data_IF_280249974174
#
_entry.id   IF_280249974174
#
_cell.length_a   1.000
_cell.length_b   1.000
_cell.length_c   1.000
_cell.angle_alpha   90.00
_cell.angle_beta   90.00
_cell.angle_gamma   90.00
#
_symmetry.space_group_name_H-M   'P 1'
#
loop_
_entity.id
_entity.type
_entity.pdbx_description
1 polymer ?
#
# COMPACT_ATOMS: atom_id res chain seq x y z
N UNK A 1 29.60 43.15 -10.07
CA UNK A 1 29.81 42.46 -8.33
C UNK A 1 30.09 41.28 -8.36
N UNK A 2 31.24 40.99 -8.55
CA UNK A 2 32.13 39.47 -8.67
C UNK A 2 31.52 38.93 -7.40
N UNK A 3 30.72 37.96 -6.89
CA UNK A 3 30.75 37.23 -6.05
C UNK A 3 32.01 36.15 -5.82
N UNK A 4 32.97 36.53 -5.09
CA UNK A 4 33.89 35.61 -4.77
C UNK A 4 33.40 34.04 -4.79
N UNK A 5 33.94 33.32 -5.46
CA UNK A 5 34.68 31.93 -4.86
C UNK A 5 35.02 31.83 -3.33
N UNK A 6 33.58 31.61 -2.53
CA UNK A 6 33.89 31.50 -1.33
C UNK A 6 34.53 29.98 -0.92
N UNK A 7 35.67 29.79 -0.70
CA UNK A 7 36.40 28.47 -0.88
C UNK A 7 35.77 27.56 0.68
N UNK A 8 35.02 27.70 0.59
CA UNK A 8 34.47 27.23 2.01
C UNK A 8 33.51 26.12 1.72
N UNK A 9 33.44 25.12 0.73
CA UNK A 9 32.66 23.98 -0.05
C UNK A 9 34.13 23.24 -0.10
N UNK A 10 35.45 23.33 -0.87
CA UNK A 10 35.90 22.68 -1.32
C UNK A 10 37.34 21.62 -0.53
N UNK A 11 37.51 22.19 1.05
CA UNK A 11 38.66 21.66 1.37
C UNK A 11 38.29 20.56 2.39
N UNK A 12 37.21 19.84 2.13
CA UNK A 12 36.98 18.50 3.60
C UNK A 12 35.73 17.89 3.38
N UNK A 13 35.23 17.66 2.22
CA UNK A 13 35.00 16.40 1.09
C UNK A 13 35.31 15.38 1.29
N UNK A 14 34.72 14.14 1.90
CA UNK A 14 35.19 13.25 1.40
C UNK A 14 35.02 12.53 -0.05
N UNK A 15 36.03 11.99 -0.49
CA UNK A 15 36.30 11.22 -1.76
C UNK A 15 35.48 12.40 -3.12
N UNK A 16 34.99 11.98 -4.73
CA UNK A 16 34.78 12.83 -5.48
C UNK A 16 33.51 13.06 -5.78
N UNK A 17 33.44 14.54 -5.78
CA UNK A 17 32.22 15.06 -5.87
C UNK A 17 32.17 15.83 -7.60
N UNK A 18 31.28 15.45 -8.08
CA UNK A 18 31.13 16.42 -9.30
C UNK A 18 30.20 17.27 -9.34
N UNK A 19 30.14 18.50 -9.94
CA UNK A 19 29.21 19.45 -9.62
C UNK A 19 28.28 18.86 -11.14
N UNK A 20 27.20 18.71 -11.20
CA UNK A 20 26.21 19.03 -12.18
C UNK A 20 25.86 19.79 -12.76
N UNK A 21 25.26 21.11 -11.58
CA UNK A 21 24.14 22.08 -12.29
C UNK A 21 24.53 23.01 -10.97
N UNK A 22 24.21 24.55 -10.94
CA UNK A 22 24.12 25.45 -10.25
C UNK A 22 23.36 26.73 -10.63
N UNK A 23 22.17 27.08 -9.37
CA UNK A 23 21.06 28.24 -10.15
C UNK A 23 21.52 29.01 -8.94
N UNK A 24 21.81 29.98 -8.89
CA UNK A 24 21.64 30.95 -7.84
C UNK A 24 22.84 30.52 -6.05
N UNK A 25 21.79 29.73 -5.17
CA UNK A 25 22.44 29.39 -3.98
C UNK A 25 22.00 27.75 -4.11
N UNK A 26 21.66 27.21 -5.26
CA UNK A 26 21.86 25.74 -5.31
C UNK A 26 22.71 24.93 -6.47
N UNK A 27 22.97 24.11 -5.66
CA UNK A 27 24.68 23.25 -6.29
C UNK A 27 23.82 21.75 -5.65
N UNK A 28 24.40 21.59 -7.19
CA UNK A 28 23.58 19.77 -7.38
C UNK A 28 24.99 19.19 -7.89
N UNK A 29 25.36 17.75 -6.59
CA UNK A 29 26.64 17.27 -6.99
C UNK A 29 26.25 15.64 -7.02
N UNK A 30 27.13 15.13 -7.90
CA UNK A 30 26.78 13.77 -7.43
C UNK A 30 27.92 13.03 -6.43
N UNK A 31 28.04 12.30 -5.44
CA UNK A 31 28.91 11.72 -4.92
C UNK A 31 28.93 10.16 -5.00
N UNK A 32 30.04 10.22 -5.59
CA UNK A 32 30.81 8.19 -4.95
C UNK A 32 30.84 8.02 -3.45
N UNK A 33 29.81 6.60 -3.61
CA UNK A 33 29.52 6.14 -2.02
C UNK A 33 30.39 4.56 -2.09
N UNK A 34 31.00 3.87 -1.58
CA UNK A 34 31.80 2.57 -1.94
C UNK A 34 31.22 1.39 -0.87
N UNK A 35 30.72 1.70 0.38
CA UNK A 35 30.55 1.00 1.39
C UNK A 35 29.28 0.98 2.21
N UNK A 36 28.24 -0.11 2.61
CA UNK A 36 27.66 0.12 3.72
C UNK A 36 28.01 -1.02 4.91
N UNK A 37 27.53 -0.35 5.92
CA UNK A 37 27.94 -1.17 6.96
C UNK A 37 26.90 -2.66 7.74
N UNK A 38 26.05 -2.58 6.73
CA UNK A 38 24.45 -3.63 7.33
C UNK A 38 23.64 -3.90 5.88
N UNK A 39 23.39 -5.14 5.96
CA UNK A 39 22.06 -5.04 5.19
C UNK A 39 20.87 -6.30 5.37
N UNK A 40 19.70 -5.71 5.61
CA UNK A 40 18.75 -6.59 5.88
C UNK A 40 18.58 -7.99 4.60
N UNK A 41 18.56 -9.22 5.14
CA UNK A 41 18.22 -10.60 4.33
C UNK A 41 17.26 -10.45 4.55
N UNK A 42 16.10 -10.93 3.31
CA UNK A 42 15.12 -12.22 3.27
C UNK A 42 15.34 -12.87 2.66
N UNK A 43 14.97 -14.30 2.93
CA UNK A 43 15.03 -15.28 2.09
C UNK A 43 13.70 -16.17 1.89
N UNK A 44 13.29 -16.08 0.76
CA UNK A 44 12.39 -16.77 0.78
C UNK A 44 12.30 -18.64 -0.44
N UNK A 45 11.75 -19.40 0.57
CA UNK A 45 12.46 -20.93 0.38
C UNK A 45 11.39 -22.06 0.65
N UNK A 46 10.54 -22.88 -0.17
CA UNK A 46 11.19 -22.68 -1.65
C UNK A 46 10.43 -21.82 -2.29
N UNK A 47 10.89 -20.54 -3.50
CA UNK A 47 10.16 -19.86 -4.27
C UNK A 47 9.88 -20.46 -5.34
N UNK A 48 8.17 -19.87 -5.20
CA UNK A 48 7.57 -20.49 -6.50
C UNK A 48 7.58 -19.40 -7.72
N UNK A 49 7.30 -19.42 -8.79
CA UNK A 49 7.56 -19.01 -9.99
C UNK A 49 6.91 -17.54 -9.65
N UNK A 50 5.30 -17.17 -8.92
CA UNK A 50 4.83 -16.45 -8.61
C UNK A 50 5.40 -15.37 -7.44
N UNK A 51 6.69 -15.74 -6.83
CA UNK A 51 7.47 -15.33 -6.23
C UNK A 51 8.47 -14.52 -7.04
N UNK A 52 8.95 -15.35 -7.80
CA UNK A 52 9.94 -14.72 -8.65
C UNK A 52 9.01 -13.80 -10.05
N UNK A 53 8.25 -13.79 -10.23
CA UNK A 53 7.49 -12.73 -11.31
C UNK A 53 6.98 -11.51 -10.40
N UNK A 54 6.99 -11.96 -8.80
CA UNK A 54 6.75 -10.53 -8.13
C UNK A 54 7.79 -9.61 -7.74
N UNK A 55 9.27 -10.41 -7.77
CA UNK A 55 10.48 -9.81 -7.37
C UNK A 55 11.26 -9.58 -8.55
N UNK A 56 11.12 -10.07 -9.45
CA UNK A 56 11.50 -9.31 -10.88
C UNK A 56 11.41 -8.28 -11.14
N UNK A 57 12.33 -7.71 -11.88
CA UNK A 57 12.18 -6.12 -12.39
C UNK A 57 11.43 -6.15 -13.95
N UNK A 58 10.57 -5.40 -13.58
CA UNK A 58 9.61 -4.97 -15.20
C UNK A 58 9.06 -4.06 -15.24
N UNK A 59 8.93 -3.88 -16.54
CA UNK A 59 8.05 -2.35 -17.43
C UNK A 59 6.86 -2.37 -16.50
N UNK A 60 6.39 -1.10 -16.09
CA UNK A 60 5.19 -0.55 -15.80
C UNK A 60 4.14 0.28 -16.46
N UNK A 61 3.21 -0.07 -16.57
CA UNK A 61 2.00 0.53 -17.53
C UNK A 61 1.40 1.55 -16.45
N UNK A 62 0.75 2.91 -16.90
CA UNK A 62 -0.42 3.62 -16.36
C UNK A 62 -1.42 3.13 -17.36
N UNK A 63 -2.47 2.42 -16.95
CA UNK A 63 -3.84 1.89 -16.98
C UNK A 63 -4.47 2.73 -16.53
N UNK A 64 -5.67 3.21 -17.51
CA UNK A 64 -7.13 3.65 -17.71
C UNK A 64 -7.94 2.79 -17.63
N UNK A 65 -8.43 2.13 -16.79
CA UNK A 65 -9.54 1.71 -16.59
C UNK A 65 -11.07 2.34 -16.36
N UNK A 66 -11.56 2.14 -17.56
CA UNK A 66 -13.52 2.22 -17.50
C UNK A 66 -14.42 1.48 -17.18
N UNK A 67 -15.72 2.12 -16.70
CA UNK A 67 -16.50 1.51 -16.12
C UNK A 67 -16.81 -0.06 -17.15
N UNK A 68 -16.51 -0.09 -18.44
CA UNK A 68 -16.61 -1.19 -19.91
C UNK A 68 -15.84 -1.57 -19.94
N UNK A 69 -14.59 -1.50 -19.39
CA UNK A 69 -13.02 -2.23 -19.30
C UNK A 69 -13.48 -2.98 -18.02
N UNK A 70 -13.62 -2.39 -16.93
CA UNK A 70 -13.61 -3.26 -15.75
C UNK A 70 -14.84 -4.45 -15.88
N UNK A 71 -15.92 -4.41 -16.67
CA UNK A 71 -17.29 -5.25 -17.25
C UNK A 71 -16.76 -6.67 -17.65
N UNK A 72 -15.93 -6.22 -18.54
CA UNK A 72 -15.75 -6.96 -19.85
C UNK A 72 -14.54 -7.95 -19.74
N UNK A 73 -13.49 -7.16 -18.92
CA UNK A 73 -12.01 -7.58 -18.85
C UNK A 73 -11.64 -7.70 -17.63
N UNK A 74 -11.85 -6.72 -16.72
CA UNK A 74 -10.92 -6.88 -15.34
C UNK A 74 -12.07 -7.45 -14.63
N UNK A 75 -13.08 -7.29 -14.20
CA UNK A 75 -13.80 -7.79 -13.35
C UNK A 75 -14.25 -9.60 -13.00
N UNK A 76 -14.25 -10.25 -15.03
CA UNK A 76 -14.35 -11.10 -14.85
C UNK A 76 -12.76 -11.64 -14.34
N UNK A 77 -11.69 -11.35 -14.49
CA UNK A 77 -10.39 -11.54 -14.16
C UNK A 77 -10.18 -11.63 -12.46
N UNK A 78 -11.11 -10.56 -12.24
CA UNK A 78 -10.81 -10.58 -10.48
C UNK A 78 -11.87 -11.81 -9.65
N UNK A 79 -12.89 -11.59 -10.34
CA UNK A 79 -13.87 -13.10 -10.28
C UNK A 79 -13.10 -14.48 -10.14
N UNK A 80 -12.43 -14.83 -11.40
CA UNK A 80 -11.80 -16.05 -11.81
C UNK A 80 -10.07 -16.33 -10.95
N UNK A 81 -10.15 -14.93 -10.35
CA UNK A 81 -8.54 -15.37 -10.43
C UNK A 81 -8.60 -16.24 -8.91
N UNK A 82 -6.76 -16.55 -8.65
CA UNK A 82 -6.61 -17.72 -7.93
C UNK A 82 -6.59 -17.93 -6.02
N UNK A 83 -7.76 -18.07 -5.96
CA UNK A 83 -8.12 -18.16 -4.33
C UNK A 83 -6.93 -18.56 -3.78
N UNK A 84 -6.39 -19.75 -4.11
CA UNK A 84 -5.00 -20.16 -3.84
C UNK A 84 -4.29 -19.19 -2.83
N UNK A 85 -4.17 -17.60 -2.72
CA UNK A 85 -3.75 -16.85 -2.46
C UNK A 85 -4.33 -16.11 -1.50
N UNK A 86 -5.79 -16.71 -1.22
CA UNK A 86 -6.33 -16.09 0.15
C UNK A 86 -6.51 -16.62 1.50
N UNK A 87 -5.89 -18.08 1.31
CA UNK A 87 -6.31 -19.31 2.31
C UNK A 87 -5.25 -18.78 3.83
N UNK A 88 -4.21 -17.76 3.60
CA UNK A 88 -3.39 -17.07 5.44
C UNK A 88 -4.80 -16.41 5.70
N UNK A 89 -5.67 -15.10 4.73
CA UNK A 89 -6.47 -14.33 5.24
C UNK A 89 -7.52 -15.17 5.95
N UNK A 90 -8.01 -16.07 5.39
CA UNK A 90 -9.24 -17.02 5.80
C UNK A 90 -8.73 -17.94 7.37
N UNK A 91 -7.59 -18.20 7.62
CA UNK A 91 -6.97 -18.26 8.44
C UNK A 91 -7.00 -17.30 9.96
N UNK A 92 -6.40 -16.34 9.49
CA UNK A 92 -6.60 -14.81 10.50
C UNK A 92 -8.00 -14.60 10.56
N UNK A 93 -8.85 -14.34 9.76
CA UNK A 93 -10.46 -14.30 9.72
C UNK A 93 -11.11 -15.53 10.22
N UNK A 94 -11.02 -16.53 10.18
CA UNK A 94 -11.46 -17.88 11.49
C UNK A 94 -10.82 -18.07 12.34
N UNK A 95 -9.68 -17.74 12.50
CA UNK A 95 -8.92 -17.51 14.09
C UNK A 95 -8.28 -18.57 13.74
N UNK A 96 -7.23 -19.10 12.58
CA UNK A 96 -6.95 -20.49 12.27
C UNK A 96 -4.98 -20.35 13.03
N UNK A 97 -5.03 -18.83 12.31
CA UNK A 97 -3.46 -18.44 12.09
C UNK A 97 -3.39 -17.08 12.60
N UNK A 98 -2.62 -16.85 13.55
CA UNK A 98 -1.85 -15.01 13.68
C UNK A 98 -3.12 -14.48 14.89
N UNK A 99 -3.67 -15.56 15.40
CA UNK A 99 -4.86 -15.16 16.35
C UNK A 99 -4.92 -14.43 17.01
N UNK A 100 -3.31 -14.28 18.25
CA UNK A 100 -2.95 -13.57 19.04
C UNK A 100 -2.40 -12.12 18.41
N UNK A 101 -2.37 -12.07 17.23
CA UNK A 101 -1.31 -11.21 16.68
C UNK A 101 -2.62 -9.90 16.36
N UNK A 102 -3.72 -10.31 16.85
CA UNK A 102 -5.21 -9.43 16.32
C UNK A 102 -5.68 -8.61 17.19
N UNK A 103 -5.06 -7.51 16.70
CA UNK A 103 -5.56 -5.99 17.81
C UNK A 103 -6.97 -5.83 18.18
N UNK A 104 -7.53 -5.94 16.93
CA UNK A 104 -9.23 -5.82 17.26
C UNK A 104 -9.87 -6.85 16.04
N UNK A 105 -11.07 -7.31 16.54
CA UNK A 105 -11.97 -8.18 15.91
C UNK A 105 -13.43 -7.81 16.18
N UNK A 106 -14.39 -7.83 15.28
CA UNK A 106 -15.80 -7.61 14.60
C UNK A 106 -16.16 -8.74 13.77
N UNK A 107 -16.74 -9.55 14.90
CA UNK A 107 -16.89 -10.87 13.83
C UNK A 107 -17.99 -10.92 13.07
N UNK A 108 -18.85 -10.03 12.77
CA UNK A 108 -20.49 -9.42 11.72
C UNK A 108 -19.54 -9.71 10.47
N UNK A 109 -20.60 -10.77 9.57
CA UNK A 109 -20.14 -11.40 8.21
C UNK A 109 -20.50 -10.55 7.35
N UNK A 110 -20.87 -9.14 7.61
CA UNK A 110 -21.22 -8.74 6.33
C UNK A 110 -20.39 -7.14 6.55
N UNK A 111 -20.10 -7.06 7.66
CA UNK A 111 -20.20 -5.57 8.50
C UNK A 111 -18.45 -5.57 9.81
N UNK A 112 -18.21 -6.45 9.77
CA UNK A 112 -17.18 -6.79 10.55
C UNK A 112 -16.08 -7.01 9.53
N UNK A 113 -14.47 -6.92 10.53
CA UNK A 113 -13.13 -6.78 10.57
C UNK A 113 -12.47 -7.03 11.65
N UNK A 114 -11.13 -7.39 10.36
CA UNK A 114 -10.11 -7.41 11.90
C UNK A 114 -8.77 -6.58 11.99
N UNK A 115 -8.01 -5.76 12.76
CA UNK A 115 -7.31 -5.45 12.69
C UNK A 115 -5.97 -5.73 13.24
N UNK A 116 -5.07 -6.11 12.53
CA UNK A 116 -3.61 -6.89 12.74
C UNK A 116 -2.13 -5.86 12.92
N UNK A 117 -1.08 -6.39 13.06
CA UNK A 117 0.00 -5.99 12.54
C UNK A 117 0.40 -6.88 10.95
N UNK A 118 0.92 -5.69 9.89
CA UNK A 118 1.47 -5.95 8.75
C UNK A 118 2.34 -6.88 9.20
N UNK A 119 2.98 -8.22 7.87
CA UNK A 119 4.54 -8.59 7.85
C UNK A 119 5.28 -7.79 7.65
N UNK A 120 5.23 -6.72 6.81
CA UNK A 120 6.69 -5.44 6.34
C UNK A 120 7.07 -5.23 7.51
N UNK A 121 5.82 -4.75 9.12
CA UNK A 121 6.28 -4.61 9.81
C UNK A 121 7.09 -4.98 11.31
N UNK A 122 8.20 -4.94 11.67
CA UNK A 122 9.12 -5.91 12.37
C UNK A 122 8.44 -5.58 13.71
N UNK A 123 7.99 -4.82 14.29
CA UNK A 123 7.21 -4.54 15.74
C UNK A 123 8.24 -3.44 16.46
N UNK A 124 9.38 -3.15 15.72
CA UNK A 124 10.35 -2.63 16.88
C UNK A 124 10.40 -1.39 16.42
N UNK A 125 10.64 -0.54 15.63
CA UNK A 125 10.60 0.47 15.11
C UNK A 125 9.36 0.91 15.06
N UNK A 126 8.87 1.81 16.23
CA UNK A 126 7.47 2.61 15.51
C UNK A 126 6.72 3.57 14.34
N UNK A 127 7.89 3.82 14.12
CA UNK A 127 8.42 4.82 12.92
C UNK A 127 8.16 3.74 11.95
N UNK A 128 8.15 2.45 11.56
CA UNK A 128 7.35 1.91 10.73
C UNK A 128 6.43 1.11 10.18
N UNK A 129 5.76 1.51 11.67
CA UNK A 129 3.77 1.12 11.86
C UNK A 129 3.37 1.02 10.53
N UNK A 130 2.93 -0.54 10.72
CA UNK A 130 2.31 -0.92 9.75
C UNK A 130 1.22 -1.84 10.07
N UNK A 131 0.29 -1.26 9.95
CA UNK A 131 -1.33 -2.00 10.48
C UNK A 131 -2.04 -2.88 8.94
N UNK A 132 -2.70 -3.26 9.23
CA UNK A 132 -3.33 -4.10 8.08
C UNK A 132 -5.30 -4.40 8.90
N UNK A 133 -6.31 -3.72 8.21
CA UNK A 133 -7.39 -4.11 8.50
C UNK A 133 -8.04 -5.16 7.11
N UNK A 134 -8.35 -6.34 7.83
CA UNK A 134 -9.26 -7.01 6.89
C UNK A 134 -10.57 -6.94 7.10
N UNK A 135 -11.52 -6.75 6.05
CA UNK A 135 -13.25 -7.34 6.01
C UNK A 135 -13.21 -8.50 6.18
N UNK A 136 -14.57 -8.83 7.29
CA UNK A 136 -15.10 -10.24 7.18
C UNK A 136 -15.73 -10.99 6.28
N UNK A 137 -16.44 -9.68 4.99
CA UNK A 137 -17.33 -10.35 3.97
C UNK A 137 -16.21 -10.64 2.90
N UNK A 138 -16.54 -12.07 2.34
CA UNK A 138 -15.09 -12.48 1.25
C UNK A 138 -15.63 -11.60 -0.09
N UNK A 139 -16.97 -11.55 0.04
CA UNK A 139 -17.83 -11.03 -1.28
C UNK A 139 -17.13 -9.57 -1.70
N UNK A 140 -16.05 -8.66 -1.14
CA UNK A 140 -15.81 -7.24 -1.42
C UNK A 140 -14.18 -8.26 -1.78
N UNK A 141 -14.33 -7.83 -2.77
CA UNK A 141 -12.66 -8.42 -3.22
C UNK A 141 -11.80 -7.11 -4.09
N UNK A 142 -12.35 -5.94 -3.98
CA UNK A 142 -11.48 -4.89 -4.19
C UNK A 142 -12.57 -3.81 -3.97
N UNK A 143 -12.14 -2.26 -4.50
CA UNK A 143 -12.97 -0.97 -4.57
C UNK A 143 -14.10 -1.32 -5.36
N UNK A 144 -13.70 -1.81 -6.01
CA UNK A 144 -14.81 -1.86 -7.68
C UNK A 144 -16.53 -2.51 -6.50
N UNK A 145 -16.26 -3.65 -5.61
CA UNK A 145 -17.36 -4.10 -4.94
C UNK A 145 -17.83 -3.21 -3.95
N UNK A 146 -17.37 -2.36 -3.55
CA UNK A 146 -17.75 -0.95 -2.44
C UNK A 146 -19.15 -0.60 -2.74
N UNK A 147 -20.17 -0.08 -2.63
CA UNK A 147 -21.46 0.33 -2.28
C UNK A 147 -21.78 0.93 -1.37
N UNK A 148 -22.79 1.63 -1.29
CA UNK A 148 -23.41 2.61 -0.33
C UNK A 148 -23.43 2.28 1.09
N UNK A 149 -24.18 1.06 1.25
CA UNK A 149 -24.29 -0.01 2.29
C UNK A 149 -22.92 -0.66 3.04
N UNK A 150 -21.72 0.17 2.31
CA UNK A 150 -20.12 -0.51 3.16
C UNK A 150 -20.00 1.11 4.01
N UNK A 151 -20.39 1.94 3.68
CA UNK A 151 -19.93 3.17 3.88
C UNK A 151 -19.72 3.20 5.53
N UNK A 152 -20.42 2.90 6.39
CA UNK A 152 -20.67 2.41 7.83
C UNK A 152 -19.37 1.79 8.21
N UNK A 153 -19.26 0.64 7.65
CA UNK A 153 -18.11 -0.46 7.87
C UNK A 153 -16.40 0.15 7.32
N UNK A 154 -16.70 1.06 6.51
CA UNK A 154 -15.18 1.73 5.77
C UNK A 154 -14.97 3.28 7.06
N UNK A 155 -15.76 3.43 7.64
CA UNK A 155 -15.94 4.37 8.91
C UNK A 155 -15.41 3.90 9.96
N UNK A 156 -16.10 2.94 10.04
CA UNK A 156 -15.74 2.14 11.66
C UNK A 156 -14.40 1.51 11.41
N UNK A 157 -13.75 0.97 10.81
CA UNK A 157 -12.27 0.56 10.14
C UNK A 157 -11.46 1.95 9.96
N UNK A 158 -11.24 2.81 9.61
CA UNK A 158 -10.72 4.01 9.84
C UNK A 158 -11.03 4.34 11.60
N UNK A 159 -12.05 5.00 12.39
CA UNK A 159 -11.80 5.17 14.02
C UNK A 159 -10.95 3.83 14.87
N UNK A 160 -11.47 2.73 14.31
CA UNK A 160 -11.08 1.98 15.51
C UNK A 160 -9.78 1.28 14.79
N UNK A 161 -9.26 1.95 13.51
CA UNK A 161 -8.17 1.70 13.14
C UNK A 161 -7.16 3.09 14.22
N UNK A 162 -7.78 4.33 14.30
CA UNK A 162 -7.14 5.02 14.78
C UNK A 162 -6.72 4.78 16.45
N UNK A 163 -7.86 3.87 17.10
CA UNK A 163 -8.11 4.09 18.39
C UNK A 163 -7.21 2.69 18.86
N UNK A 164 -6.86 1.41 17.69
CA UNK A 164 -5.87 0.47 18.13
C UNK A 164 -4.56 1.47 18.25
N UNK A 165 -4.27 2.05 17.25
CA UNK A 165 -2.80 2.75 16.87
C UNK A 165 -2.56 3.38 18.30
N UNK A 166 -3.30 4.45 18.61
CA UNK A 166 -3.39 4.99 19.70
C UNK A 166 -3.31 4.24 21.09
N UNK A 167 -4.18 3.72 21.32
CA UNK A 167 -4.24 2.76 22.69
C UNK A 167 -3.09 1.29 22.64
N UNK A 168 -2.50 0.62 22.04
CA UNK A 168 -1.65 -0.03 21.58
C UNK A 168 -0.17 0.74 21.21
N UNK A 169 -0.11 2.07 20.71
CA UNK A 169 1.31 2.09 20.61
C UNK A 169 1.02 3.69 20.53
N UNK A 170 0.46 4.34 21.41
CA UNK A 170 0.80 6.14 21.47
C UNK A 170 0.57 6.42 20.12
N UNK A 171 0.33 5.87 18.97
CA UNK A 171 0.11 7.02 17.62
C UNK A 171 -1.09 7.84 17.56
N UNK A 172 -1.20 8.55 17.13
CA UNK A 172 -2.42 9.67 17.62
C UNK A 172 -2.85 9.39 15.54
N UNK A 173 -4.37 9.66 15.61
CA UNK A 173 -4.85 9.33 14.06
C UNK A 173 -4.17 10.37 13.03
N UNK A 174 -4.09 11.60 13.60
CA UNK A 174 -3.85 12.72 12.47
C UNK A 174 -2.03 12.20 12.01
N UNK A 175 -1.37 11.21 12.88
CA UNK A 175 0.16 10.43 12.29
C UNK A 175 -0.24 9.66 11.35
N UNK A 176 -0.92 8.90 11.23
CA UNK A 176 -1.27 7.42 10.34
C UNK A 176 -1.81 8.22 8.89
N UNK A 177 -1.69 7.84 7.68
CA UNK A 177 -2.77 7.71 6.61
C UNK A 177 -2.97 6.15 6.51
N UNK A 178 -4.15 6.20 5.93
CA UNK A 178 -4.66 5.27 5.67
C UNK A 178 -5.62 4.97 4.06
N UNK A 179 -4.77 3.69 3.45
CA UNK A 179 -5.11 3.66 1.56
C UNK A 179 -6.06 2.49 1.57
N UNK A 180 -6.24 2.08 0.30
CA UNK A 180 -6.65 0.62 -0.49
C UNK A 180 -6.05 0.88 -1.52
N UNK A 181 -5.33 -0.75 -2.21
CA UNK A 181 -4.78 -1.02 -2.76
C UNK A 181 -5.63 -1.22 -4.16
N UNK A 182 -5.26 -0.16 -5.24
CA UNK A 182 -5.84 -1.01 -6.43
C UNK A 182 -4.83 -1.20 -7.60
N UNK A 183 -4.72 -2.11 -8.44
CA UNK A 183 -4.90 -3.67 -8.02
C UNK A 183 -4.19 -3.67 -6.97
N UNK A 184 -4.70 -4.21 -5.83
CA UNK A 184 -4.50 -5.00 -4.65
C UNK A 184 -3.56 -6.24 -5.03
N UNK A 185 -2.86 -6.83 -4.07
CA UNK A 185 -1.87 -7.93 -4.10
C UNK A 185 -2.95 -9.21 -4.26
N UNK A 186 -3.64 -9.19 -3.78
CA UNK A 186 -4.76 -10.15 -3.36
C UNK A 186 -5.95 -10.13 -3.41
N UNK A 187 -7.09 -10.71 -3.74
CA UNK A 187 -8.63 -9.93 -3.94
C UNK A 187 -9.41 -10.71 -2.77
N UNK A 188 -9.20 -9.58 -1.66
CA UNK A 188 -9.80 -9.90 -0.69
C UNK A 188 -9.81 -8.00 0.25
N UNK A 189 -10.64 -7.67 0.39
CA UNK A 189 -11.16 -6.31 0.55
C UNK A 189 -9.84 -5.65 2.27
N UNK A 190 -8.80 -5.24 2.10
CA UNK A 190 -8.47 -4.70 3.16
C UNK A 190 -8.00 -3.19 2.89
N UNK A 191 -7.52 -2.72 4.42
CA UNK A 191 -7.10 -1.43 4.01
C UNK A 191 -5.67 -1.31 4.81
N UNK A 192 -4.50 -0.27 4.39
CA UNK A 192 -3.21 -0.29 4.80
C UNK A 192 -3.56 0.93 5.59
N UNK A 193 -2.76 0.82 7.02
CA UNK A 193 -2.31 2.27 8.13
C UNK A 193 -1.54 1.94 8.35
N UNK A 194 -0.47 3.18 7.98
CA UNK A 194 0.78 2.97 8.14
C UNK A 194 0.47 4.64 8.86
N UNK A 195 2.17 5.00 9.69
CA UNK A 195 2.82 5.97 9.45
C UNK A 195 2.99 6.94 8.63
N UNK A 196 2.14 8.33 8.27
CA UNK A 196 2.26 9.52 7.61
C UNK A 196 3.74 9.72 7.10
N UNK A 197 4.70 9.79 7.51
CA UNK A 197 5.95 9.20 7.00
C UNK A 197 6.77 7.93 6.11
N UNK A 198 5.60 7.05 6.00
CA UNK A 198 6.17 5.52 5.70
C UNK A 198 6.01 6.34 3.95
N UNK A 199 7.25 5.98 3.46
CA UNK A 199 6.86 5.56 2.08
C UNK A 199 7.57 4.33 1.44
N UNK A 200 6.70 3.46 0.56
CA UNK A 200 7.30 2.80 -0.16
C UNK A 200 6.19 2.60 -1.67
N UNK A 201 6.65 1.84 -2.60
CA UNK A 201 5.80 1.51 -3.98
C UNK A 201 4.64 1.36 -3.66
N UNK A 202 3.90 0.93 -2.46
CA UNK A 202 2.39 0.17 -2.41
C UNK A 202 2.17 1.55 -2.09
N UNK A 203 2.61 2.76 -1.31
CA UNK A 203 1.95 4.28 -0.98
C UNK A 203 1.88 5.22 -1.76
N UNK A 204 2.60 4.77 -3.35
CA UNK A 204 2.47 4.90 -5.08
C UNK A 204 1.03 6.20 -5.40
N UNK A 205 1.15 6.87 -5.89
CA UNK A 205 -0.03 7.20 -7.01
C UNK A 205 0.04 6.49 -8.05
N UNK A 206 -1.27 5.93 -8.53
CA UNK A 206 -1.66 4.74 -9.09
C UNK A 206 -1.50 3.12 -8.17
N UNK A 207 -1.55 3.38 -6.91
CA UNK A 207 -1.60 2.21 -6.50
C UNK A 207 -2.47 2.47 -4.97
N UNK A 208 -1.84 3.54 -4.43
CA UNK A 208 -2.59 3.96 -2.88
C UNK A 208 -4.21 4.83 -3.90
N UNK A 209 -4.84 4.34 -2.63
CA UNK A 209 -5.92 5.06 -2.97
C UNK A 209 -6.56 5.50 -1.49
N UNK A 210 -6.88 6.72 -1.02
CA UNK A 210 -7.00 7.24 0.70
C UNK A 210 -7.98 6.79 0.74
N UNK A 211 -8.68 6.06 1.77
CA UNK A 211 -9.18 5.46 2.37
C UNK A 211 -10.32 6.76 2.93
N UNK A 212 -10.34 7.44 2.96
CA UNK A 212 -11.11 8.96 3.20
C UNK A 212 -11.51 9.32 2.09
N UNK A 213 -10.79 9.59 1.09
CA UNK A 213 -12.00 9.90 -0.51
C UNK A 213 -12.58 8.32 -0.89
N UNK A 214 -12.39 7.49 -0.43
CA UNK A 214 -13.10 6.34 -0.86
C UNK A 214 -14.36 5.92 0.38
N UNK A 215 -14.56 6.52 1.67
CA UNK A 215 -15.83 6.97 2.02
C UNK A 215 -16.31 7.93 1.35
N UNK A 216 -15.88 8.92 1.39
CA UNK A 216 -16.92 10.14 0.86
C UNK A 216 -17.06 9.65 -0.55
N UNK A 217 -16.52 9.23 -1.88
CA UNK A 217 -16.89 8.91 -3.15
C UNK A 217 -17.72 8.23 -2.83
N UNK A 218 -18.56 7.13 -1.79
CA UNK A 218 -19.12 5.89 -1.81
C UNK A 218 -20.48 6.77 -1.15
N UNK A 219 -20.37 7.62 0.04
CA UNK A 219 -21.65 8.41 0.36
C UNK A 219 -21.79 9.09 -0.99
N UNK A 220 -20.94 10.08 -1.66
CA UNK A 220 -21.66 11.11 -3.01
C UNK A 220 -22.78 9.84 -3.57
N UNK A 221 -22.11 8.76 -3.82
CA UNK A 221 -23.03 7.54 -4.86
C UNK A 221 -22.50 6.72 -4.02
N UNK A 222 -23.73 5.24 -3.84
CA UNK A 222 -23.55 3.95 -3.22
C UNK A 222 -23.22 3.47 -4.62
N UNK A 223 -23.23 3.64 -5.52
CA UNK A 223 -23.05 2.94 -7.22
C UNK A 223 -21.28 3.76 -7.60
N UNK A 224 -20.56 4.67 -7.09
CA UNK A 224 -19.60 5.59 -7.47
C UNK A 224 -18.15 4.44 -8.30
N UNK A 225 -18.24 3.39 -7.61
CA UNK A 225 -17.24 2.65 -8.24
C UNK A 225 -17.68 1.56 -8.86
N UNK A 226 -18.64 1.24 -9.27
CA UNK A 226 -19.00 0.93 -10.54
C UNK A 226 -19.32 2.22 -11.65
N UNK A 227 -19.34 3.19 -11.63
CA UNK A 227 -19.37 4.49 -12.51
C UNK A 227 -17.81 5.24 -12.93
N UNK A 228 -17.58 4.61 -11.54
CA UNK A 228 -15.46 5.98 -11.87
C UNK A 228 -14.76 4.90 -13.14
N UNK A 229 -13.94 5.80 -13.63
CA UNK A 229 -12.61 5.72 -13.87
C UNK A 229 -11.42 5.32 -13.37
N UNK A 230 -10.98 4.42 -12.71
CA UNK A 230 -9.92 3.82 -12.14
C UNK A 230 -8.18 3.95 -12.45
N UNK A 231 -7.47 4.92 -12.51
CA UNK A 231 -6.40 5.08 -12.91
C UNK A 231 -5.27 3.90 -12.24
N UNK A 232 -4.51 3.42 -12.59
CA UNK A 232 -3.76 2.46 -11.75
C UNK A 232 -2.34 2.18 -12.45
N UNK A 233 -1.01 1.83 -11.84
CA UNK A 233 0.13 1.38 -12.42
C UNK A 233 0.06 -0.85 -12.26
N UNK A 234 0.03 -0.82 -13.34
CA UNK A 234 0.41 -2.37 -13.59
C UNK A 234 1.62 -2.93 -13.78
N UNK A 235 2.04 -4.10 -13.91
CA UNK A 235 3.84 -4.34 -14.25
C UNK A 235 2.97 -4.85 -15.23
N UNK A 236 3.94 -5.03 -17.11
CA UNK A 236 3.56 -5.85 -18.19
C UNK A 236 3.60 -7.45 -18.22
N UNK A 237 4.35 -7.97 -17.04
CA UNK A 237 4.23 -8.98 -16.77
C UNK A 237 2.74 -9.73 -16.04
N UNK A 238 2.11 -8.54 -15.59
CA UNK A 238 0.93 -9.35 -14.52
C UNK A 238 -0.09 -9.57 -15.44
N UNK A 239 -0.76 -10.89 -15.46
CA UNK A 239 -1.65 -11.53 -16.19
C UNK A 239 -2.99 -10.99 -16.47
N UNK A 240 -3.59 -9.89 -16.22
CA UNK A 240 -4.32 -8.89 -16.49
C UNK A 240 -3.98 -7.91 -17.78
N UNK A 241 -2.32 -7.68 -17.72
CA UNK A 241 -1.78 -6.70 -18.60
C UNK A 241 -2.29 -7.03 -20.21
N UNK A 242 -2.16 -8.44 -20.48
CA UNK A 242 -2.52 -8.57 -21.94
C UNK A 242 -4.05 -8.83 -22.30
N UNK A 243 -5.07 -8.97 -21.32
CA UNK A 243 -6.10 -8.76 -21.51
C UNK A 243 -6.96 -7.29 -21.88
#
# INVERSE_FOLDING_TARGET
>A
MVISESPVITENLPRKLKLLSQNDIYYRFLLEVNQFEEAKVTVIHPATQAHLDKYTHQERAFVRETPEVYEKVVGPYVREGPESRLQWVYNVLEGRSEAEMVLYADRHPEEGFCILPDSKWDQRNMQGIYLLVLAMDRRIRTMRDLRGGHAGMLERMRKEAERVAKERYGVEGRELKMFVHYMPSYYHFHVHVVRVEYEDAGTALGKAFLLEDVIDNVNIDGMFYLKKTLCYTLGTEHPLFPL
#
